data_IF_791248593399
#
_entry.id   IF_791248593399
#
_cell.length_a   1.000
_cell.length_b   1.000
_cell.length_c   1.000
_cell.angle_alpha   90.00
_cell.angle_beta   90.00
_cell.angle_gamma   90.00
#
_symmetry.space_group_name_H-M   'P 1'
#
loop_
_entity.id
_entity.type
_entity.pdbx_description
1 polymer ?
#
# COMPACT_ATOMS: atom_id res chain seq x y z
N UNK A 1 28.90 -2.14 21.37
CA UNK A 1 27.92 -1.05 20.83
C UNK A 1 28.16 -1.66 19.76
N UNK A 2 29.02 -1.89 18.74
CA UNK A 2 29.43 -2.43 16.94
C UNK A 2 28.32 -3.99 17.18
N UNK A 3 27.79 -4.78 18.28
CA UNK A 3 27.27 -5.78 17.74
C UNK A 3 25.78 -5.79 17.69
N UNK A 4 25.30 -4.01 18.67
CA UNK A 4 23.78 -4.26 18.35
C UNK A 4 23.54 -3.09 17.10
N UNK A 5 24.68 -2.48 16.62
CA UNK A 5 24.24 -1.72 15.41
C UNK A 5 24.25 -2.72 14.45
N UNK A 6 24.72 -3.80 14.40
CA UNK A 6 24.78 -4.72 13.25
C UNK A 6 23.56 -6.06 13.78
N UNK A 7 22.91 -6.01 14.52
CA UNK A 7 21.78 -6.64 15.03
C UNK A 7 20.52 -5.92 14.47
N UNK A 8 20.64 -4.56 14.63
CA UNK A 8 19.11 -3.50 13.83
C UNK A 8 19.64 -3.51 12.37
N UNK A 9 21.01 -3.24 12.03
CA UNK A 9 21.47 -3.93 10.78
C UNK A 9 21.10 -5.26 10.30
N UNK A 10 20.89 -5.98 10.37
CA UNK A 10 20.41 -7.41 9.75
C UNK A 10 19.40 -7.91 10.05
N UNK A 11 18.15 -6.99 10.98
CA UNK A 11 17.11 -7.03 10.97
C UNK A 11 16.04 -6.32 10.06
N UNK A 12 17.15 -5.10 9.84
CA UNK A 12 16.11 -4.31 8.08
C UNK A 12 16.54 -5.03 7.26
N UNK A 13 18.32 -5.99 7.10
CA UNK A 13 18.02 -6.53 5.65
C UNK A 13 16.93 -7.64 5.69
N UNK A 14 16.20 -8.49 6.23
CA UNK A 14 15.67 -9.40 6.53
C UNK A 14 14.44 -8.94 5.80
N UNK A 15 13.90 -9.05 4.34
CA UNK A 15 13.16 -8.74 3.35
C UNK A 15 11.70 -8.34 3.86
N UNK A 16 11.87 -7.12 4.08
CA UNK A 16 10.16 -6.84 3.27
C UNK A 16 8.41 -7.58 3.92
N UNK A 17 8.40 -6.64 4.71
CA UNK A 17 6.55 -6.74 5.29
C UNK A 17 6.32 -5.62 5.21
N UNK A 18 4.74 -6.36 5.41
CA UNK A 18 3.34 -5.06 4.62
C UNK A 18 2.09 -4.98 6.09
N UNK A 19 1.59 -3.68 5.52
CA UNK A 19 0.02 -3.26 6.20
C UNK A 19 0.20 -2.84 7.45
N UNK A 20 -0.34 -1.52 7.11
CA UNK A 20 -0.19 -0.45 8.44
C UNK A 20 -1.81 -1.12 9.25
N UNK A 21 -1.61 -1.71 9.73
CA UNK A 21 -2.55 -2.03 10.89
C UNK A 21 -2.04 -2.17 12.43
N UNK A 22 -2.88 -1.46 13.60
CA UNK A 22 -2.19 -0.98 14.35
C UNK A 22 -3.11 -1.96 15.59
N UNK A 23 -2.72 -2.49 16.89
CA UNK A 23 -3.31 -3.08 18.13
C UNK A 23 -3.08 -2.25 18.75
N UNK A 24 -3.78 -1.88 19.67
CA UNK A 24 -3.58 -1.22 20.82
C UNK A 24 -2.77 -1.59 21.43
N UNK A 25 -1.65 -0.64 21.74
CA UNK A 25 -0.12 -0.94 22.13
C UNK A 25 -0.09 -0.63 23.18
N UNK A 26 -0.64 -0.56 24.27
CA UNK A 26 -0.49 -0.51 25.69
C UNK A 26 -1.22 -1.87 25.93
N UNK A 27 -0.07 -2.53 26.93
CA UNK A 27 -0.33 -4.02 27.80
C UNK A 27 -1.76 -4.12 28.43
N UNK A 28 -1.73 -2.57 28.96
CA UNK A 28 -3.48 -2.18 29.59
C UNK A 28 -3.90 -0.84 28.98
N UNK A 29 -4.93 -1.16 28.67
CA UNK A 29 -5.93 0.34 27.95
C UNK A 29 -6.20 1.05 29.33
N UNK A 30 -5.50 1.33 30.48
CA UNK A 30 -5.54 2.01 31.72
C UNK A 30 -4.63 2.84 31.90
N UNK A 31 -3.73 3.23 31.30
CA UNK A 31 -2.38 3.31 31.63
C UNK A 31 -2.42 5.28 31.26
N UNK A 32 -1.41 6.22 31.92
CA UNK A 32 -1.36 7.57 31.82
C UNK A 32 -1.26 8.01 30.58
N UNK A 33 -0.64 7.30 29.61
CA UNK A 33 0.29 7.31 28.40
C UNK A 33 -0.57 7.57 27.09
N UNK A 34 -0.63 8.88 26.56
CA UNK A 34 -1.61 9.39 25.81
C UNK A 34 -0.82 9.29 24.48
N UNK A 35 0.73 9.30 24.20
CA UNK A 35 0.75 9.31 22.84
C UNK A 35 1.46 7.71 22.78
N UNK A 36 1.36 7.72 21.67
CA UNK A 36 2.06 6.57 20.76
C UNK A 36 2.90 6.84 19.24
N UNK A 37 4.04 6.38 19.83
CA UNK A 37 5.45 6.73 18.42
C UNK A 37 5.26 5.25 17.70
N UNK A 38 5.34 5.05 16.31
CA UNK A 38 5.21 3.68 15.73
C UNK A 38 6.04 4.24 14.52
N UNK A 39 7.08 3.31 14.73
CA UNK A 39 8.03 3.14 13.45
C UNK A 39 7.31 1.94 12.57
N UNK A 40 7.04 1.79 11.28
CA UNK A 40 6.49 0.76 10.44
C UNK A 40 7.57 0.54 8.79
N UNK A 41 7.50 -0.69 8.90
CA UNK A 41 8.46 -1.28 7.92
C UNK A 41 7.56 -2.16 6.83
N UNK A 42 6.77 -1.85 5.50
CA UNK A 42 5.71 -2.76 4.94
C UNK A 42 6.51 -2.77 3.54
N UNK A 43 5.67 -4.10 3.07
CA UNK A 43 5.85 -4.58 2.04
C UNK A 43 4.52 -5.47 1.56
N UNK A 44 3.50 -5.01 0.23
CA UNK A 44 2.69 -4.72 0.02
C UNK A 44 2.37 -5.69 -1.49
N UNK A 45 2.08 -6.69 -1.31
CA UNK A 45 1.59 -7.53 -3.53
C UNK A 45 0.31 -7.30 -3.52
N UNK A 46 -0.59 -7.04 -4.58
CA UNK A 46 -1.46 -6.91 -5.14
C UNK A 46 -1.72 -6.63 -6.60
N UNK A 47 -3.12 -7.89 -6.82
CA UNK A 47 -3.59 -7.79 -8.11
C UNK A 47 -4.58 -6.70 -8.67
N UNK A 48 -4.06 -5.25 -8.84
CA UNK A 48 -5.15 -4.39 -9.14
C UNK A 48 -5.67 -5.06 -10.44
N UNK A 49 -7.42 -4.71 -10.50
CA UNK A 49 -8.13 -4.55 -12.12
C UNK A 49 -8.10 -3.46 -12.45
N UNK A 50 -7.98 -3.14 -13.55
CA UNK A 50 -8.76 -2.08 -14.20
C UNK A 50 -10.22 -2.05 -14.51
N UNK A 51 -10.39 -1.09 -13.95
CA UNK A 51 -12.08 -0.59 -14.31
C UNK A 51 -12.36 0.34 -15.29
N UNK A 52 -11.38 0.98 -15.46
CA UNK A 52 -11.90 2.26 -16.80
C UNK A 52 -10.92 2.50 -17.32
N UNK A 53 -10.43 2.50 -18.91
CA UNK A 53 -9.74 3.49 -19.48
C UNK A 53 -10.65 4.09 -20.62
N UNK A 54 -9.42 5.51 -20.38
CA UNK A 54 -9.78 6.86 -21.13
C UNK A 54 -9.04 7.30 -22.48
N UNK A 55 -8.82 6.94 -23.21
CA UNK A 55 -8.06 7.72 -24.42
C UNK A 55 -7.83 8.78 -24.93
N UNK A 56 -7.47 9.66 -25.44
CA UNK A 56 -7.35 11.01 -25.94
C UNK A 56 -6.29 11.20 -26.94
N UNK A 57 -6.41 11.86 -28.37
CA UNK A 57 -5.23 11.98 -28.93
C UNK A 57 -5.36 13.38 -29.39
N UNK A 58 -4.04 14.12 -28.80
CA UNK A 58 -4.09 15.69 -29.43
C UNK A 58 -3.56 16.04 -30.80
N UNK A 59 -3.96 16.39 -31.96
CA UNK A 59 -3.99 16.19 -33.22
C UNK A 59 -3.63 17.88 -33.57
N UNK A 60 -3.90 18.97 -32.68
CA UNK A 60 -2.81 20.41 -33.01
C UNK A 60 -2.04 21.11 -31.76
N UNK A 61 -1.54 19.78 -31.03
CA UNK A 61 -1.23 20.49 -29.52
C UNK A 61 -2.01 20.80 -28.65
N UNK A 62 -3.10 21.06 -28.98
CA UNK A 62 -3.99 21.11 -28.22
C UNK A 62 -4.90 19.76 -27.80
N UNK A 63 -4.87 19.15 -26.71
CA UNK A 63 -5.36 17.77 -25.92
C UNK A 63 -6.93 18.20 -26.03
N UNK A 64 -7.86 17.69 -26.93
CA UNK A 64 -9.08 17.87 -26.53
C UNK A 64 -9.51 17.85 -25.24
N UNK A 65 -10.82 18.27 -25.34
CA UNK A 65 -11.35 18.27 -23.82
C UNK A 65 -11.92 16.94 -23.58
N UNK A 66 -11.35 16.52 -22.30
CA UNK A 66 -11.25 15.33 -21.68
C UNK A 66 -12.87 15.04 -21.82
N UNK A 67 -13.74 15.36 -22.00
CA UNK A 67 -15.16 15.45 -22.49
C UNK A 67 -15.57 14.11 -23.31
N UNK A 68 -14.52 14.71 -24.46
CA UNK A 68 -14.70 14.17 -25.86
C UNK A 68 -13.85 13.23 -26.06
N UNK A 69 -13.10 12.28 -25.04
CA UNK A 69 -12.10 10.97 -24.77
C UNK A 69 -12.90 9.62 -24.71
N UNK A 70 -12.49 8.91 -25.67
CA UNK A 70 -13.42 7.26 -25.70
C UNK A 70 -12.90 6.63 -24.31
N UNK A 71 -14.52 6.50 -23.40
CA UNK A 71 -14.19 6.37 -22.35
C UNK A 71 -14.38 4.28 -22.32
N UNK A 72 -14.35 3.57 -21.95
CA UNK A 72 -14.21 2.01 -21.60
C UNK A 72 -14.61 2.13 -20.11
N UNK A 73 -15.70 0.99 -19.83
CA UNK A 73 -14.91 0.24 -18.53
C UNK A 73 -15.08 -1.16 -19.02
N UNK A 74 -14.16 -1.54 -18.50
CA UNK A 74 -13.87 -3.48 -18.56
C UNK A 74 -14.21 -3.97 -17.59
N UNK A 75 -15.14 -4.98 -17.70
CA UNK A 75 -15.63 -6.40 -17.06
C UNK A 75 -14.11 -6.63 -16.21
N UNK A 76 -14.27 -7.28 -15.25
CA UNK A 76 -13.54 -7.86 -14.15
C UNK A 76 -13.14 -9.56 -14.86
N UNK A 77 -14.21 -9.92 -15.12
CA UNK A 77 -13.69 -11.39 -15.68
C UNK A 77 -13.08 -11.49 -16.90
N UNK A 78 -12.87 -9.89 -18.33
CA UNK A 78 -12.44 -10.14 -19.39
C UNK A 78 -11.51 -10.00 -19.75
N UNK A 79 -10.60 -9.34 -19.06
CA UNK A 79 -8.76 -8.90 -18.93
C UNK A 79 -7.89 -9.71 -19.39
N UNK A 80 -7.23 -9.47 -20.69
CA UNK A 80 -6.51 -9.94 -21.38
C UNK A 80 -4.97 -9.73 -20.59
N UNK A 81 -5.15 -8.68 -19.74
CA UNK A 81 -3.73 -8.12 -18.81
C UNK A 81 -3.90 -8.80 -17.57
N UNK A 82 -3.03 -9.09 -16.97
CA UNK A 82 -2.25 -9.69 -15.53
C UNK A 82 -1.95 -8.65 -15.03
N UNK A 83 -2.38 -7.88 -14.09
CA UNK A 83 -1.57 -6.51 -13.18
C UNK A 83 -1.42 -7.22 -11.92
N UNK A 84 -0.23 -6.67 -11.17
CA UNK A 84 0.79 -6.72 -10.21
C UNK A 84 0.98 -5.53 -9.57
N UNK A 85 0.46 -4.97 -8.54
CA UNK A 85 1.27 -4.15 -7.45
C UNK A 85 2.04 -4.32 -6.52
N UNK A 86 3.31 -4.02 -6.46
CA UNK A 86 3.90 -4.29 -5.13
C UNK A 86 4.28 -2.59 -4.59
N UNK A 87 4.36 -2.73 -3.54
CA UNK A 87 4.90 -1.54 -2.36
C UNK A 87 5.55 -2.00 -1.19
N UNK A 88 6.66 -1.32 -1.03
CA UNK A 88 7.26 -1.17 -0.09
C UNK A 88 7.59 0.21 1.14
N UNK A 89 7.27 0.05 2.12
CA UNK A 89 6.73 1.34 2.50
C UNK A 89 7.82 1.17 3.82
N UNK A 90 7.95 2.70 4.36
CA UNK A 90 8.44 2.82 5.67
C UNK A 90 7.70 4.26 6.22
N UNK A 91 7.02 4.41 7.39
CA UNK A 91 6.25 5.18 7.74
C UNK A 91 6.40 5.07 9.59
N UNK A 92 6.72 6.58 9.41
CA UNK A 92 6.62 7.40 11.05
C UNK A 92 5.10 7.46 11.48
N UNK A 93 4.43 6.90 12.31
CA UNK A 93 2.89 7.08 12.61
C UNK A 93 2.77 7.90 13.88
N UNK A 94 2.39 8.75 14.82
CA UNK A 94 1.82 9.47 15.96
C UNK A 94 -0.11 9.21 16.17
N UNK A 95 0.34 8.41 17.30
CA UNK A 95 -0.93 8.09 17.46
C UNK A 95 -1.36 9.33 19.16
N UNK A 96 -2.89 9.57 18.95
CA UNK A 96 -3.09 10.04 20.56
C UNK A 96 -4.28 9.49 21.04
N UNK A 97 -4.71 8.96 22.62
CA UNK A 97 -5.51 8.62 22.84
C UNK A 97 -6.16 9.26 23.38
N UNK A 98 -7.62 9.64 22.81
CA UNK A 98 -8.67 10.64 23.09
C UNK A 98 -9.45 10.22 24.35
N UNK A 99 -9.77 9.02 24.56
CA UNK A 99 -10.22 8.42 25.55
C UNK A 99 -9.94 6.93 25.93
N UNK A 100 -10.40 6.34 26.82
CA UNK A 100 -9.48 4.89 27.36
C UNK A 100 -9.96 4.23 25.83
N UNK A 101 -10.38 4.00 25.46
CA UNK A 101 -10.85 3.38 24.29
C UNK A 101 -10.34 3.86 22.57
N UNK A 102 -10.40 4.97 22.82
CA UNK A 102 -10.34 5.81 21.31
C UNK A 102 -9.26 6.60 21.47
N UNK A 103 -8.50 6.33 20.09
CA UNK A 103 -7.61 7.06 19.77
C UNK A 103 -7.81 7.69 18.36
N UNK A 104 -6.83 8.82 18.14
CA UNK A 104 -6.27 9.63 16.58
C UNK A 104 -5.15 9.63 16.35
N UNK A 105 -4.88 8.62 14.92
CA UNK A 105 -3.58 8.84 14.64
C UNK A 105 -3.44 9.69 13.24
N UNK A 106 -1.67 10.32 13.09
CA UNK A 106 -1.78 9.93 11.77
C UNK A 106 -0.16 9.64 11.21
N UNK A 107 -0.02 9.48 10.24
CA UNK A 107 1.38 9.35 9.79
C UNK A 107 2.09 9.99 8.36
N UNK A 108 2.81 9.81 8.22
CA UNK A 108 3.86 9.98 7.04
C UNK A 108 5.13 8.98 7.11
N UNK A 109 4.77 8.86 5.49
CA UNK A 109 6.57 7.88 5.26
C UNK A 109 7.00 8.34 3.82
N UNK A 110 7.63 6.96 3.28
CA UNK A 110 7.79 6.70 1.65
C UNK A 110 7.32 5.47 1.42
N UNK A 111 7.30 5.22 0.32
CA UNK A 111 7.36 3.94 -0.66
C UNK A 111 7.62 4.06 -1.83
N UNK A 112 7.88 2.43 -2.12
CA UNK A 112 8.18 2.89 -3.52
C UNK A 112 6.80 2.07 -4.44
N UNK A 113 6.85 2.03 -5.68
CA UNK A 113 5.63 1.12 -6.41
C UNK A 113 6.46 0.87 -7.31
N UNK A 114 6.25 -0.53 -7.77
CA UNK A 114 6.20 -1.45 -9.13
C UNK A 114 4.75 -1.63 -9.48
N UNK A 115 4.46 -1.17 -10.68
CA UNK A 115 3.47 -2.06 -11.29
C UNK A 115 3.70 -2.71 -12.40
N UNK A 116 3.28 -4.06 -12.59
CA UNK A 116 3.73 -4.69 -13.56
C UNK A 116 2.42 -5.55 -14.08
N UNK A 117 2.54 -4.82 -15.84
CA UNK A 117 1.40 -5.62 -16.23
C UNK A 117 1.68 -6.38 -17.34
N UNK A 118 1.01 -7.61 -17.51
CA UNK A 118 1.89 -8.58 -18.52
C UNK A 118 0.37 -9.07 -19.33
N UNK A 119 0.71 -8.96 -20.49
CA UNK A 119 -0.13 -9.36 -21.72
C UNK A 119 0.19 -10.75 -22.23
N UNK A 120 -0.58 -11.92 -22.55
CA UNK A 120 -0.28 -12.73 -23.26
C UNK A 120 -1.13 -12.98 -24.09
N UNK A 121 -0.60 -13.14 -25.41
CA UNK A 121 -1.44 -13.93 -26.60
C UNK A 121 -0.58 -14.83 -27.31
N UNK A 122 -1.31 -15.77 -27.44
CA UNK A 122 -0.92 -17.01 -27.88
C UNK A 122 0.31 -17.73 -27.71
N UNK A 123 1.25 -16.87 -28.35
CA UNK A 123 2.81 -17.56 -28.27
C UNK A 123 3.32 -16.34 -27.97
N UNK A 124 3.14 -14.97 -27.80
CA UNK A 124 3.30 -13.81 -27.36
C UNK A 124 3.35 -13.73 -25.54
N UNK A 125 4.47 -13.05 -25.04
CA UNK A 125 4.44 -12.68 -23.93
C UNK A 125 4.82 -11.11 -24.06
N UNK A 126 3.84 -10.27 -23.51
CA UNK A 126 4.84 -8.92 -23.37
C UNK A 126 4.66 -8.45 -21.70
N UNK A 127 5.68 -7.51 -21.61
CA UNK A 127 5.31 -6.66 -19.97
C UNK A 127 5.22 -5.32 -19.94
N UNK A 128 4.99 -4.86 -19.34
CA UNK A 128 5.13 -3.25 -19.01
C UNK A 128 5.84 -3.50 -17.12
N UNK A 129 6.81 -2.13 -17.09
CA UNK A 129 6.58 -2.29 -15.61
C UNK A 129 6.94 -0.83 -15.02
N UNK A 130 6.45 -0.37 -14.65
CA UNK A 130 5.81 0.80 -13.80
C UNK A 130 6.93 1.55 -12.34
N UNK A 131 7.95 1.96 -12.20
CA UNK A 131 8.30 1.96 -11.16
C UNK A 131 8.48 3.06 -10.63
N UNK A 132 8.44 3.75 -9.05
CA UNK A 132 8.88 4.42 -8.66
C UNK A 132 9.26 4.52 -7.56
N UNK A 133 10.76 5.04 -7.00
CA UNK A 133 11.02 4.96 -5.84
C UNK A 133 11.09 6.31 -4.94
N UNK A 134 10.81 6.05 -3.32
CA UNK A 134 11.07 7.29 -2.96
C UNK A 134 9.52 8.28 -2.90
N UNK A 135 8.27 7.85 -3.18
CA UNK A 135 7.26 8.83 -3.26
C UNK A 135 6.53 9.03 -1.94
N UNK A 136 6.36 9.98 -1.33
CA UNK A 136 5.88 10.19 -0.35
C UNK A 136 4.42 9.47 0.22
N UNK A 137 4.10 8.91 1.28
CA UNK A 137 2.73 8.39 1.67
C UNK A 137 2.42 8.90 3.09
N UNK A 138 0.93 9.36 2.97
CA UNK A 138 0.15 10.28 3.88
C UNK A 138 -0.76 8.77 4.31
N UNK A 139 -0.73 8.44 6.08
CA UNK A 139 -1.85 8.03 6.34
C UNK A 139 -2.67 8.65 7.28
N UNK A 140 -3.99 7.75 8.15
CA UNK A 140 -4.58 8.82 9.37
C UNK A 140 -5.80 7.83 9.29
N UNK A 141 -6.56 8.23 10.63
CA UNK A 141 -7.56 7.40 10.95
C UNK A 141 -8.08 7.23 12.34
N UNK A 142 -8.97 6.54 12.90
CA UNK A 142 -9.06 6.44 14.02
C UNK A 142 -8.93 4.89 14.64
N UNK A 143 -8.79 4.75 15.61
CA UNK A 143 -8.35 3.45 16.86
C UNK A 143 -9.29 3.20 17.88
N UNK A 144 -10.23 2.03 17.94
CA UNK A 144 -10.64 1.98 19.04
C UNK A 144 -10.76 0.26 19.89
N UNK A 145 -10.80 0.35 20.70
CA UNK A 145 -9.82 -0.80 21.55
C UNK A 145 -10.61 -1.37 22.53
N UNK A 146 -11.01 -2.50 23.16
CA UNK A 146 -11.54 -2.84 24.20
C UNK A 146 -11.24 -3.94 24.79
N UNK A 147 -11.02 -4.05 26.03
CA UNK A 147 -10.76 -5.14 26.83
C UNK A 147 -11.60 -5.98 27.42
N UNK A 148 -12.15 -7.14 27.17
CA UNK A 148 -13.22 -7.85 27.83
C UNK A 148 -12.90 -8.35 29.27
N UNK A 149 -11.30 -8.53 29.35
CA UNK A 149 -10.79 -8.88 30.87
C UNK A 149 -9.12 -8.33 30.66
N UNK A 150 -8.46 -8.75 31.63
CA UNK A 150 -7.36 -8.22 32.02
C UNK A 150 -6.26 -8.72 30.34
N UNK A 151 -6.71 -9.69 30.13
CA UNK A 151 -6.03 -10.36 29.01
C UNK A 151 -6.70 -10.82 27.42
N UNK A 152 -8.05 -10.36 27.31
CA UNK A 152 -8.65 -10.48 26.16
C UNK A 152 -9.45 -9.43 25.87
N UNK A 153 -8.60 -9.03 24.61
CA UNK A 153 -9.43 -7.66 23.68
C UNK A 153 -9.89 -7.89 22.37
N UNK A 154 -10.75 -7.04 22.00
CA UNK A 154 -10.44 -6.53 20.93
C UNK A 154 -10.15 -5.11 19.83
N UNK A 155 -9.93 -5.18 18.98
CA UNK A 155 -9.45 -3.56 18.37
C UNK A 155 -9.89 -3.61 16.96
N UNK A 156 -10.05 -2.45 16.85
CA UNK A 156 -9.94 -2.16 14.95
C UNK A 156 -9.41 -0.40 14.67
N UNK A 157 -9.05 0.11 13.69
CA UNK A 157 -8.46 0.87 13.23
C UNK A 157 -8.65 1.34 11.58
N UNK A 158 -9.88 1.78 11.36
CA UNK A 158 -9.88 2.76 10.09
C UNK A 158 -8.96 3.23 10.23
N UNK A 159 -8.55 3.40 8.87
CA UNK A 159 -7.58 4.62 7.97
C UNK A 159 -7.59 4.76 6.83
N UNK A 160 -6.79 5.38 6.44
CA UNK A 160 -6.92 5.60 4.91
C UNK A 160 -5.23 6.13 4.80
N UNK A 161 -5.07 6.00 3.62
CA UNK A 161 -3.36 6.09 3.21
C UNK A 161 -3.62 6.34 1.71
N UNK A 162 -2.79 7.66 1.63
CA UNK A 162 -2.56 8.30 -0.06
C UNK A 162 -1.23 8.81 -0.30
N UNK A 163 -0.87 8.67 -1.83
CA UNK A 163 0.05 8.72 -2.08
C UNK A 163 0.16 9.45 -3.18
N UNK A 164 0.98 9.95 -3.96
CA UNK A 164 1.15 10.65 -5.22
C UNK A 164 2.54 10.63 -6.16
N UNK A 165 2.56 10.10 -7.44
CA UNK A 165 3.87 9.86 -7.58
C UNK A 165 3.98 10.42 -9.11
N UNK A 166 4.53 11.00 -9.48
CA UNK A 166 5.02 11.93 -10.89
C UNK A 166 6.06 11.53 -11.66
N UNK A 167 5.77 11.12 -13.17
CA UNK A 167 7.30 10.76 -13.37
C UNK A 167 7.60 9.34 -13.19
N UNK A 168 6.95 8.31 -13.19
CA UNK A 168 7.22 7.19 -12.92
C UNK A 168 8.36 6.20 -14.22
N UNK A 169 8.87 5.59 -14.36
CA UNK A 169 10.15 4.96 -14.66
C UNK A 169 8.72 3.92 -15.34
N UNK A 170 9.50 3.71 -16.58
CA UNK A 170 8.61 2.42 -17.40
C UNK A 170 9.81 1.69 -18.50
N UNK A 171 9.09 0.70 -18.11
CA UNK A 171 10.43 -0.23 -18.99
C UNK A 171 9.54 -1.49 -19.73
N UNK A 172 9.46 -1.35 -20.84
CA UNK A 172 8.58 -2.28 -21.51
C UNK A 172 9.52 -3.76 -22.34
N UNK A 173 8.94 -4.59 -21.60
CA UNK A 173 9.54 -6.48 -22.39
C UNK A 173 8.53 -6.90 -23.46
N UNK A 174 9.08 -7.10 -24.54
CA UNK A 174 8.68 -7.80 -25.26
C UNK A 174 9.56 -9.08 -25.79
N UNK A 175 8.75 -10.18 -26.09
CA UNK A 175 9.83 -11.78 -26.11
C UNK A 175 10.81 -11.53 -25.56
N UNK A 176 11.12 -11.09 -24.08
CA UNK A 176 12.47 -10.89 -23.39
C UNK A 176 13.59 -10.20 -24.17
N UNK A 177 13.16 -9.24 -24.40
CA UNK A 177 13.62 -7.56 -24.85
C UNK A 177 13.30 -6.49 -24.28
N UNK A 178 14.00 -5.70 -23.74
CA UNK A 178 13.65 -4.71 -23.55
C UNK A 178 13.49 -3.48 -24.59
N UNK A 179 12.21 -2.54 -25.01
CA UNK A 179 11.89 -1.63 -25.55
C UNK A 179 11.82 -0.60 -24.91
N UNK A 180 13.09 0.48 -25.65
CA UNK A 180 12.95 1.62 -25.52
C UNK A 180 11.40 2.61 -25.57
N UNK A 181 10.98 2.91 -24.50
CA UNK A 181 10.05 4.16 -24.55
C UNK A 181 10.61 5.56 -24.65
N UNK A 182 10.36 6.63 -25.74
CA UNK A 182 10.76 7.61 -25.73
C UNK A 182 9.93 8.57 -24.82
N UNK A 183 9.90 9.61 -24.03
CA UNK A 183 8.91 10.43 -23.44
C UNK A 183 8.02 10.34 -22.88
N UNK A 184 7.63 9.04 -22.55
CA UNK A 184 7.08 8.59 -21.67
C UNK A 184 6.71 8.92 -20.00
N UNK A 185 5.81 9.65 -19.89
CA UNK A 185 5.90 10.35 -18.41
C UNK A 185 4.54 9.52 -17.88
N UNK A 186 4.28 9.18 -16.73
CA UNK A 186 3.30 8.25 -15.92
C UNK A 186 3.20 9.15 -14.54
N UNK A 187 2.05 9.58 -14.29
CA UNK A 187 1.37 10.00 -12.99
C UNK A 187 0.56 9.59 -12.37
N UNK A 188 0.61 8.98 -11.17
CA UNK A 188 -0.19 7.71 -10.52
C UNK A 188 -0.68 8.31 -8.84
N UNK A 189 -2.02 8.46 -9.02
CA UNK A 189 -2.63 8.47 -7.26
C UNK A 189 -2.82 7.21 -6.49
N UNK A 190 -2.80 7.19 -5.81
CA UNK A 190 -3.16 5.76 -5.06
C UNK A 190 -3.96 6.48 -4.04
N UNK A 191 -5.32 5.92 -3.28
CA UNK A 191 -6.16 6.06 -2.04
C UNK A 191 -6.40 5.00 -1.41
N UNK A 192 -6.16 4.32 -0.89
CA UNK A 192 -6.19 3.23 0.40
C UNK A 192 -7.32 3.40 1.40
N UNK A 193 -8.04 2.98 1.90
CA UNK A 193 -9.01 2.73 3.00
C UNK A 193 -9.12 1.39 3.49
N UNK A 194 -8.76 1.21 4.85
CA UNK A 194 -8.45 -0.01 5.78
C UNK A 194 -9.34 -0.21 6.94
N UNK A 195 -10.14 -1.32 6.71
CA UNK A 195 -11.03 -1.71 8.30
C UNK A 195 -10.49 -2.86 8.90
N UNK A 196 -9.22 -3.17 9.37
CA UNK A 196 -8.95 -4.02 10.39
C UNK A 196 -10.16 -4.35 11.81
N UNK A 197 -10.37 -5.66 11.76
CA UNK A 197 -10.76 -5.92 13.34
C UNK A 197 -10.25 -7.03 13.70
N UNK A 198 -9.59 -7.25 14.89
CA UNK A 198 -8.59 -8.21 15.32
C UNK A 198 -9.10 -8.36 16.97
N UNK A 199 -8.78 -10.15 17.42
CA UNK A 199 -9.12 -10.05 18.51
C UNK A 199 -7.92 -10.95 19.08
N UNK A 200 -7.23 -10.59 20.97
CA UNK A 200 -6.06 -10.40 20.90
C UNK A 200 -6.68 -11.20 21.99
N UNK A 201 -4.91 -12.01 22.59
CA UNK A 201 -4.88 -12.66 24.07
C UNK A 201 -3.16 -12.57 25.08
N UNK A 202 -2.84 -11.60 25.91
CA UNK A 202 -1.86 -11.57 26.70
C UNK A 202 -1.53 -12.62 27.09
N UNK A 203 -0.72 -13.04 26.70
CA UNK A 203 0.43 -13.71 27.33
C UNK A 203 1.75 -13.22 28.16
N UNK A 204 1.78 -12.65 29.36
CA UNK A 204 2.58 -12.10 29.52
C UNK A 204 2.97 -11.04 29.12
N UNK A 205 4.69 -10.84 28.25
CA UNK A 205 4.91 -10.07 27.33
C UNK A 205 4.76 -10.09 26.07
N UNK A 206 4.09 -11.00 25.28
CA UNK A 206 3.89 -11.82 24.55
C UNK A 206 2.25 -11.73 24.28
N UNK A 207 2.13 -10.82 22.99
CA UNK A 207 0.88 -10.58 22.82
C UNK A 207 0.51 -11.20 21.48
N UNK A 208 0.00 -12.53 20.40
CA UNK A 208 -0.60 -12.92 20.01
C UNK A 208 -2.07 -12.17 19.65
N UNK A 209 -2.37 -12.32 18.39
CA UNK A 209 -3.64 -11.65 17.60
C UNK A 209 -4.04 -12.04 16.10
N UNK A 210 -5.38 -12.46 16.16
CA UNK A 210 -5.94 -12.57 14.46
C UNK A 210 -7.45 -12.19 14.40
N UNK A 211 -7.90 -11.69 13.14
CA UNK A 211 -9.12 -10.92 12.93
C UNK A 211 -8.90 -11.20 11.44
N UNK A 212 -9.58 -10.15 10.87
CA UNK A 212 -9.94 -9.76 9.56
C UNK A 212 -10.02 -8.18 9.11
N UNK A 213 -9.35 -8.15 7.54
CA UNK A 213 -8.89 -6.90 7.19
C UNK A 213 -9.70 -6.63 6.07
N UNK A 214 -10.80 -5.79 6.02
CA UNK A 214 -11.03 -5.02 4.63
C UNK A 214 -10.48 -4.23 4.47
N UNK A 215 -9.81 -3.59 3.08
CA UNK A 215 -9.03 -3.30 2.42
C UNK A 215 -9.72 -3.28 1.17
N UNK A 216 -9.83 -1.96 0.58
CA UNK A 216 -9.78 -1.35 -0.57
C UNK A 216 -9.35 -0.56 -1.14
N UNK A 217 -8.80 -0.11 -2.53
CA UNK A 217 -7.91 1.05 -2.78
C UNK A 217 -8.16 1.64 -4.15
N UNK A 218 -8.14 2.83 -4.68
CA UNK A 218 -8.46 2.84 -6.41
C UNK A 218 -6.48 3.70 -6.29
N UNK A 219 -6.54 2.90 -7.26
CA UNK A 219 -5.51 3.66 -8.29
C UNK A 219 -5.84 4.02 -9.56
N UNK A 220 -5.21 5.53 -10.04
CA UNK A 220 -5.03 6.48 -11.17
C UNK A 220 -4.32 6.68 -11.48
N UNK A 221 -4.06 6.41 -12.97
CA UNK A 221 -2.89 6.43 -13.35
C UNK A 221 -3.12 7.36 -14.79
N UNK A 222 -2.55 8.06 -15.42
CA UNK A 222 -2.03 8.98 -16.71
C UNK A 222 -0.96 9.01 -16.75
N UNK A 223 -1.34 8.24 -18.05
CA UNK A 223 0.08 7.93 -19.33
C UNK A 223 -0.01 9.42 -19.88
N UNK A 224 1.21 9.68 -20.13
CA UNK A 224 1.33 10.98 -21.99
C UNK A 224 2.92 10.66 -22.39
N UNK A 225 2.38 9.76 -23.85
CA UNK A 225 3.60 9.89 -24.63
C UNK A 225 3.50 10.53 -26.22
N UNK A 226 4.16 10.80 -26.70
CA UNK A 226 4.33 11.25 -28.09
C UNK A 226 4.68 9.72 -29.10
N UNK A 227 3.84 10.46 -30.14
CA UNK A 227 3.55 9.03 -31.05
C UNK A 227 4.01 10.00 -32.36
N UNK A 228 4.64 9.52 -32.80
CA UNK A 228 4.89 10.00 -34.83
C UNK A 228 4.51 9.20 -35.92
N UNK A 229 3.44 9.98 -36.38
CA UNK A 229 2.42 9.27 -37.66
C UNK A 229 2.95 10.15 -38.60
N UNK A 230 3.09 9.73 -40.09
CA UNK A 230 2.80 10.74 -41.32
C UNK A 230 4.28 11.69 -40.86
N UNK A 231 4.71 11.49 -40.36
CA UNK A 231 6.21 12.60 -39.82
C UNK A 231 5.50 14.00 -39.25
N UNK A 232 4.01 13.52 -38.50
CA UNK A 232 3.90 14.72 -37.68
C UNK A 232 3.89 14.02 -36.10
N UNK A 233 4.04 14.68 -34.97
CA UNK A 233 4.47 14.26 -33.46
C UNK A 233 2.48 14.69 -32.91
N UNK A 234 2.31 13.09 -32.39
CA UNK A 234 1.02 13.68 -31.54
C UNK A 234 1.25 12.82 -30.34
N UNK A 235 0.51 13.90 -29.48
CA UNK A 235 0.33 13.56 -28.02
C UNK A 235 -0.54 12.82 -27.71
N UNK A 236 -0.58 11.45 -27.09
CA UNK A 236 -1.52 10.63 -26.27
C UNK A 236 -1.44 10.59 -24.94
N UNK A 237 -2.91 10.55 -24.51
CA UNK A 237 -3.08 10.55 -23.07
C UNK A 237 -4.13 9.26 -22.95
N UNK A 238 -3.39 8.49 -21.73
CA UNK A 238 -4.38 7.29 -21.20
C UNK A 238 -4.63 7.63 -20.00
N UNK A 239 -5.83 7.57 -19.57
CA UNK A 239 -6.14 7.97 -18.08
C UNK A 239 -7.05 6.10 -17.58
N UNK A 240 -6.14 5.88 -16.32
CA UNK A 240 -6.99 4.55 -16.14
C UNK A 240 -7.16 4.56 -15.03
N UNK A 241 -7.83 3.68 -14.45
CA UNK A 241 -8.00 3.40 -12.95
C UNK A 241 -8.66 1.84 -12.72
N UNK A 242 -7.83 1.72 -11.62
CA UNK A 242 -7.72 0.13 -11.06
C UNK A 242 -7.92 0.49 -9.63
N UNK A 243 -8.87 -0.88 -9.31
CA UNK A 243 -9.27 -1.04 -8.15
C UNK A 243 -8.94 -2.11 -7.31
N UNK A 244 -8.97 -2.78 -5.98
CA UNK A 244 -8.83 -3.71 -5.24
C UNK A 244 -9.67 -4.79 -5.96
N UNK A 245 -9.09 -6.13 -6.21
CA UNK A 245 -9.77 -7.47 -6.65
C UNK A 245 -10.18 -7.91 -5.82
N UNK A 246 -9.84 -8.04 -4.43
CA UNK A 246 -10.13 -8.85 -3.26
C UNK A 246 -10.12 -7.87 -2.48
N UNK A 247 -11.16 -7.73 -1.43
CA UNK A 247 -11.61 -6.88 -0.21
C UNK A 247 -11.34 -7.11 1.16
N UNK A 248 -11.48 -8.48 1.47
CA UNK A 248 -11.26 -9.27 2.94
C UNK A 248 -9.87 -9.82 2.81
N UNK A 249 -9.38 -10.19 3.95
CA UNK A 249 -8.11 -11.23 4.45
C UNK A 249 -8.03 -11.31 5.56
N UNK A 250 -7.55 -12.67 6.11
CA UNK A 250 -6.90 -12.89 7.12
C UNK A 250 -6.03 -11.84 7.94
N UNK A 251 -6.12 -11.89 8.68
CA UNK A 251 -5.01 -11.22 9.61
C UNK A 251 -4.33 -11.75 10.95
N UNK A 252 -3.57 -12.27 10.74
CA UNK A 252 -2.74 -12.42 12.25
C UNK A 252 -1.13 -11.99 12.08
N UNK A 253 -0.61 -12.05 13.79
CA UNK A 253 0.57 -10.65 14.31
C UNK A 253 0.56 -11.11 15.80
N UNK A 254 2.00 -10.62 16.31
CA UNK A 254 2.22 -10.83 17.27
C UNK A 254 2.68 -9.51 17.80
N UNK A 255 2.74 -8.78 18.99
CA UNK A 255 3.33 -8.06 19.62
C UNK A 255 4.18 -8.48 20.82
N UNK A 256 5.41 -8.24 21.02
CA UNK A 256 6.17 -8.54 22.56
C UNK A 256 6.90 -7.31 22.47
N UNK A 257 6.14 -7.30 24.20
CA UNK A 257 6.92 -5.88 24.91
C UNK A 257 8.59 -6.00 25.42
N UNK A 258 9.03 -5.64 25.52
CA UNK A 258 10.33 -5.46 25.45
C UNK A 258 10.48 -4.40 26.92
N UNK A 259 9.26 -3.59 27.48
CA UNK A 259 9.49 -2.61 28.27
C UNK A 259 7.98 -2.11 28.36
N UNK A 260 7.19 -1.63 29.43
CA UNK A 260 6.06 -1.19 29.56
C UNK A 260 5.38 -0.46 28.07
N UNK A 261 6.44 -0.04 27.71
CA UNK A 261 6.29 1.40 27.01
C UNK A 261 6.70 0.78 25.43
N UNK A 262 7.35 0.07 25.53
CA UNK A 262 8.18 -0.66 24.21
C UNK A 262 8.20 -1.52 23.43
N UNK A 263 7.11 -2.07 22.15
CA UNK A 263 7.04 -2.93 21.89
C UNK A 263 7.75 -3.19 20.11
N UNK A 264 8.37 -4.76 20.17
CA UNK A 264 8.25 -4.62 18.64
C UNK A 264 6.92 -5.98 18.08
N UNK A 265 6.40 -5.82 16.81
CA UNK A 265 5.67 -6.29 16.46
C UNK A 265 5.80 -6.88 15.42
N UNK A 266 5.00 -8.35 14.59
CA UNK A 266 5.12 -8.42 13.29
C UNK A 266 3.47 -8.68 13.25
N UNK A 267 2.95 -8.74 12.04
CA UNK A 267 1.54 -9.07 11.72
C UNK A 267 1.94 -9.42 10.12
N UNK A 268 1.01 -10.22 9.58
CA UNK A 268 0.28 -10.16 7.83
C UNK A 268 -0.84 -10.50 7.85
N UNK A 269 -1.38 -10.12 6.86
CA UNK A 269 -2.38 -10.51 5.98
C UNK A 269 -2.45 -11.35 5.09
N UNK A 270 -3.50 -12.71 4.51
CA UNK A 270 -3.90 -13.83 4.11
C UNK A 270 -4.36 -13.89 3.18
N UNK A 271 -4.46 -13.29 1.98
CA UNK A 271 -5.40 -14.46 0.86
C UNK A 271 -4.95 -14.27 -0.50
N UNK A 272 -5.51 -14.08 -1.47
CA UNK A 272 -5.22 -13.52 -2.58
C UNK A 272 -3.89 -12.41 -2.62
N UNK A 273 -3.73 -11.92 -1.25
CA UNK A 273 -2.32 -11.38 -1.21
C UNK A 273 -1.45 -11.80 0.02
N UNK A 274 -0.74 -11.41 -0.13
CA UNK A 274 0.46 -11.22 1.00
C UNK A 274 0.67 -10.05 1.39
N UNK A 275 0.73 -10.00 3.01
CA UNK A 275 1.32 -8.79 3.49
C UNK A 275 1.80 -8.95 4.84
N UNK A 276 3.18 -8.80 5.05
CA UNK A 276 3.64 -8.84 6.19
C UNK A 276 4.21 -7.19 6.88
N UNK A 277 4.34 -7.05 7.97
CA UNK A 277 4.80 -5.45 8.68
C UNK A 277 5.69 -5.97 9.78
N UNK A 278 6.80 -5.39 9.68
CA UNK A 278 7.01 -5.10 11.35
C UNK A 278 7.28 -3.66 11.69
N UNK A 279 6.92 -3.73 13.44
CA UNK A 279 6.63 -2.58 13.65
C UNK A 279 7.19 -2.14 15.02
N UNK A 280 7.48 -0.94 15.61
CA UNK A 280 8.63 -0.48 16.79
C UNK A 280 7.21 0.51 17.10
N UNK A 281 7.53 0.08 18.71
CA UNK A 281 6.41 0.98 19.09
C UNK A 281 7.04 2.16 20.47
N UNK A 282 6.90 2.95 20.84
CA UNK A 282 7.18 3.55 21.96
C UNK A 282 6.02 4.39 22.49
N UNK A 283 5.63 4.17 23.87
CA UNK A 283 4.31 5.23 24.54
C UNK A 283 4.75 5.75 25.28
N UNK A 284 4.19 7.32 25.54
CA UNK A 284 4.42 8.11 26.44
C UNK A 284 3.93 8.92 26.84
#
# INVERSE_FOLDING_TARGET
MRHLTLLLLSVFTVHQAKADILIPLDKYPTGEKRFNLQINGSHDTSTPWLSTTSFGVDEDGQMGNPENWTSEQIDEDNQSVSHRLIMNSISLRLSYRIWDNLSLWAGIGTTNFTHEETFRDDDDLSSTIFSKNMVPIYSGGLGYGYAFTDRFFMSTQPGVRYANSDNMTTEVYYQGKTIPLRDLSLNRRYLEWAVPVVAGYALGNFVPYAGILYKDYTMKDRYEFTKTYAGEDYTVRIDETFHARHKLYALAGVNYFLADNISLGVNGSFGNRQSVQLQFNISF
#
